data_IF_344489953646
#
_entry.id   IF_344489953646
#
_cell.length_a   1.000
_cell.length_b   1.000
_cell.length_c   1.000
_cell.angle_alpha   90.00
_cell.angle_beta   90.00
_cell.angle_gamma   90.00
#
_symmetry.space_group_name_H-M   'P 1'
#
loop_
_entity.id
_entity.type
_entity.pdbx_description
1 polymer ?
#
# COMPACT_ATOMS: atom_id res chain seq x y z
N UNK A 1 -6.48 6.93 12.21
CA UNK A 1 -5.58 7.73 11.19
C UNK A 1 -6.62 7.85 10.03
N UNK A 2 -7.27 6.71 9.53
CA UNK A 2 -7.65 6.50 8.67
C UNK A 2 -8.13 7.81 7.97
N UNK A 3 -9.78 7.96 9.01
CA UNK A 3 -10.37 9.64 9.06
C UNK A 3 -9.97 10.75 8.88
N UNK A 4 -8.73 11.02 9.60
CA UNK A 4 -7.54 12.28 9.08
C UNK A 4 -7.08 12.21 8.02
N UNK A 5 -6.85 10.99 7.24
CA UNK A 5 -6.70 11.29 6.04
C UNK A 5 -7.60 11.74 4.79
N UNK A 6 -8.79 12.45 5.08
CA UNK A 6 -9.93 12.88 4.24
C UNK A 6 -9.59 13.97 4.39
N UNK A 7 -9.72 15.10 2.89
CA UNK A 7 -9.06 15.81 2.15
C UNK A 7 -10.57 16.84 2.03
N UNK A 8 -10.46 17.97 2.58
CA UNK A 8 -11.38 18.34 2.49
C UNK A 8 -11.15 19.09 0.88
N UNK A 9 -12.05 19.77 0.02
CA UNK A 9 -11.86 20.34 -1.42
C UNK A 9 -11.14 21.44 -0.55
N UNK A 10 -10.25 22.10 -1.87
CA UNK A 10 -9.13 23.48 -1.60
C UNK A 10 -9.75 24.24 -3.00
N UNK A 11 -9.42 25.17 -2.56
CA UNK A 11 -10.03 26.38 -3.50
C UNK A 11 -9.01 27.57 -3.83
N UNK A 12 -8.31 27.46 -4.78
CA UNK A 12 -7.65 28.17 -5.20
C UNK A 12 -7.80 29.54 -6.12
N UNK A 13 -7.79 30.52 -5.86
CA UNK A 13 -8.17 32.16 -6.81
C UNK A 13 -6.78 32.15 -7.04
N UNK A 14 -6.54 31.76 -9.02
CA UNK A 14 -5.08 31.59 -9.28
C UNK A 14 -5.04 33.41 -10.53
N UNK A 15 -5.62 33.97 -10.32
CA UNK A 15 -6.12 35.68 -10.58
C UNK A 15 -7.07 35.80 -10.01
N UNK A 16 -7.79 37.22 -9.87
CA UNK A 16 -8.71 38.18 -10.02
C UNK A 16 -9.85 37.28 -10.95
N UNK A 17 -10.93 37.02 -10.40
CA UNK A 17 -11.90 36.04 -11.41
C UNK A 17 -11.58 34.78 -12.00
N UNK A 18 -10.48 34.46 -11.97
CA UNK A 18 -10.06 32.55 -11.86
C UNK A 18 -9.97 31.79 -10.84
N UNK A 19 -10.87 30.66 -10.30
CA UNK A 19 -10.86 29.79 -9.52
C UNK A 19 -10.75 28.35 -9.47
N UNK A 20 -9.88 27.84 -9.00
CA UNK A 20 -9.67 26.45 -9.43
C UNK A 20 -9.80 25.89 -8.02
N UNK A 21 -10.82 24.71 -7.97
CA UNK A 21 -11.42 23.93 -7.13
C UNK A 21 -10.78 22.35 -7.07
N UNK A 22 -9.98 22.27 -6.29
CA UNK A 22 -9.58 20.65 -6.26
C UNK A 22 -10.51 19.97 -5.41
N UNK A 23 -11.62 18.73 -5.88
CA UNK A 23 -11.99 17.96 -5.04
C UNK A 23 -11.60 16.61 -5.24
N UNK A 24 -12.37 16.44 -3.82
CA UNK A 24 -11.89 14.39 -3.72
C UNK A 24 -13.38 14.10 -3.66
N UNK A 25 -13.14 12.95 -4.68
CA UNK A 25 -14.64 12.44 -4.83
C UNK A 25 -14.34 10.97 -4.75
N UNK A 26 -14.86 9.90 -3.78
CA UNK A 26 -14.92 8.67 -3.87
C UNK A 26 -15.11 7.96 -5.39
N UNK A 27 -14.61 6.71 -5.10
CA UNK A 27 -15.25 5.80 -6.02
C UNK A 27 -16.64 5.26 -5.95
N UNK A 28 -17.24 4.53 -6.82
CA UNK A 28 -18.80 4.18 -6.82
C UNK A 28 -18.84 2.95 -6.13
N UNK A 29 -18.08 1.88 -6.54
CA UNK A 29 -17.87 0.48 -5.82
C UNK A 29 -16.71 0.45 -6.25
N UNK A 30 -15.89 -0.18 -4.83
CA UNK A 30 -14.64 -1.26 -4.76
C UNK A 30 -14.69 -2.53 -4.67
N UNK A 31 -14.06 -3.68 -5.20
CA UNK A 31 -13.57 -5.02 -4.91
C UNK A 31 -12.20 -4.76 -4.18
N UNK A 32 -12.35 -5.84 -2.91
CA UNK A 32 -11.37 -5.63 -1.81
C UNK A 32 -10.95 -7.55 -1.95
N UNK A 33 -9.70 -7.62 -2.04
CA UNK A 33 -9.17 -9.10 -2.20
C UNK A 33 -8.67 -9.10 -0.69
N UNK A 34 -9.17 -10.47 -0.07
CA UNK A 34 -8.45 -10.90 1.23
C UNK A 34 -8.07 -12.24 1.05
N UNK A 35 -6.88 -12.56 1.38
CA UNK A 35 -6.13 -13.69 1.04
C UNK A 35 -6.92 -14.48 2.20
N UNK A 36 -6.89 -15.83 1.90
CA UNK A 36 -7.26 -17.15 2.75
C UNK A 36 -6.87 -18.25 2.30
N UNK A 37 -5.73 -18.73 1.36
CA UNK A 37 -5.62 -19.93 0.98
C UNK A 37 -4.85 -20.64 1.90
N UNK A 38 -3.53 -20.65 2.55
CA UNK A 38 -2.62 -21.05 3.86
C UNK A 38 -3.28 -20.56 5.18
N UNK A 39 -3.58 -19.65 5.61
CA UNK A 39 -3.62 -18.87 6.85
C UNK A 39 -5.25 -17.30 6.39
N UNK A 40 -5.99 -17.41 7.28
CA UNK A 40 -6.95 -16.60 7.40
C UNK A 40 -6.57 -15.19 7.66
N UNK A 41 -6.72 -14.25 7.53
CA UNK A 41 -6.19 -12.77 7.25
C UNK A 41 -7.40 -11.67 8.08
N UNK A 42 -8.33 -11.96 8.87
CA UNK A 42 -9.22 -11.29 9.44
C UNK A 42 -8.35 -9.23 9.33
N UNK A 43 -6.84 -9.59 9.94
CA UNK A 43 -6.69 -7.96 9.73
C UNK A 43 -7.01 -7.50 8.19
N UNK A 44 -6.57 -8.11 7.60
CA UNK A 44 -6.69 -7.54 5.60
C UNK A 44 -7.83 -6.82 5.57
N UNK A 45 -9.28 -7.77 5.84
CA UNK A 45 -10.27 -7.16 5.86
C UNK A 45 -10.48 -6.03 6.22
N UNK A 46 -10.16 -5.55 7.76
CA UNK A 46 -9.98 -4.44 8.39
C UNK A 46 -9.38 -3.30 7.37
N UNK A 47 -8.14 -3.52 7.41
CA UNK A 47 -7.59 -2.94 6.69
C UNK A 47 -7.54 -2.45 4.86
N UNK A 48 -8.62 -2.85 4.11
CA UNK A 48 -9.49 -2.90 2.68
C UNK A 48 -10.08 -2.03 3.48
N UNK A 49 -11.52 -2.64 4.16
CA UNK A 49 -12.71 -1.52 4.56
C UNK A 49 -12.50 -0.70 4.70
N UNK A 50 -11.77 -0.01 6.25
CA UNK A 50 -11.17 0.94 6.42
C UNK A 50 -11.90 2.12 6.39
N UNK A 51 -10.17 2.22 5.23
CA UNK A 51 -10.18 3.10 4.16
C UNK A 51 -11.08 3.55 3.46
N UNK A 52 -11.80 2.59 2.44
CA UNK A 52 -12.75 2.49 1.24
C UNK A 52 -14.13 3.05 2.56
N UNK A 53 -14.69 2.49 3.69
CA UNK A 53 -15.36 3.27 3.99
C UNK A 53 -15.09 4.66 4.80
N UNK A 54 -13.71 4.92 5.36
CA UNK A 54 -13.77 6.25 5.36
C UNK A 54 -13.27 7.43 3.69
N UNK A 55 -12.77 6.84 2.81
CA UNK A 55 -13.30 7.32 1.63
C UNK A 55 -14.80 7.69 1.39
N UNK A 56 -16.07 6.95 1.85
CA UNK A 56 -17.14 7.69 1.16
C UNK A 56 -17.51 6.04 0.58
N UNK A 57 -16.88 5.51 0.16
CA UNK A 57 -17.68 4.45 -1.18
C UNK A 57 -18.74 4.14 -0.52
N UNK A 58 -19.46 3.94 -1.83
CA UNK A 58 -21.01 3.80 -1.55
C UNK A 58 -21.36 2.08 -1.86
N UNK A 59 -20.30 1.34 -2.71
CA UNK A 59 -20.77 0.05 -2.54
C UNK A 59 -19.19 -0.65 -2.54
N UNK A 60 -18.85 -2.14 -1.60
CA UNK A 60 -18.35 -2.83 -1.69
C UNK A 60 -18.33 -3.94 -1.36
N UNK A 61 -17.62 -4.66 -2.25
CA UNK A 61 -17.52 -5.92 -2.88
C UNK A 61 -16.31 -6.65 -2.17
N UNK A 62 -16.25 -7.84 -1.24
CA UNK A 62 -15.28 -8.35 -1.01
C UNK A 62 -14.62 -9.90 -1.51
N UNK A 63 -13.75 -10.15 -2.35
CA UNK A 63 -13.72 -11.48 -2.70
C UNK A 63 -12.32 -12.39 -1.20
N UNK A 64 -12.59 -13.37 -1.06
CA UNK A 64 -11.52 -14.73 -0.57
C UNK A 64 -11.70 -15.89 -1.46
N UNK A 65 -10.88 -16.72 -0.64
CA UNK A 65 -10.38 -18.04 -1.18
C UNK A 65 -11.65 -18.79 -0.73
N UNK A 66 -12.23 -19.69 -1.58
CA UNK A 66 -13.26 -20.83 -1.13
C UNK A 66 -12.14 -21.76 -0.42
N UNK A 67 -12.91 -22.37 0.50
CA UNK A 67 -11.79 -23.31 1.34
C UNK A 67 -12.98 -24.88 1.27
N UNK A 68 -12.17 -25.78 0.82
CA UNK A 68 -12.98 -27.16 1.37
C UNK A 68 -13.60 -27.43 2.43
N UNK A 69 -12.85 -27.32 3.74
CA UNK A 69 -13.05 -27.37 5.16
C UNK A 69 -14.97 -26.57 5.44
N UNK A 70 -14.98 -25.58 4.61
CA UNK A 70 -15.73 -24.63 4.84
C UNK A 70 -16.98 -24.66 3.76
N UNK A 71 -17.42 -25.59 3.31
CA UNK A 71 -18.23 -26.13 2.74
C UNK A 71 -18.07 -25.13 0.85
N UNK A 72 -16.89 -24.76 0.83
CA UNK A 72 -16.65 -24.03 -0.38
C UNK A 72 -17.08 -22.69 0.20
N UNK A 73 -17.04 -22.15 0.91
CA UNK A 73 -16.92 -20.45 1.65
C UNK A 73 -15.34 -19.96 1.87
N UNK A 74 -15.49 -18.43 2.17
CA UNK A 74 -14.24 -17.94 2.73
C UNK A 74 -14.37 -18.60 4.22
N UNK A 75 -13.37 -18.81 5.04
CA UNK A 75 -12.77 -18.35 6.22
C UNK A 75 -13.66 -17.89 7.43
N UNK A 76 -14.54 -18.43 8.27
CA UNK A 76 -15.52 -17.79 8.93
C UNK A 76 -15.20 -16.95 9.52
N UNK A 77 -13.91 -16.58 9.79
CA UNK A 77 -13.46 -15.51 10.81
C UNK A 77 -12.99 -14.48 9.86
N UNK A 78 -12.59 -14.43 8.46
CA UNK A 78 -13.15 -13.41 7.55
C UNK A 78 -14.28 -12.77 7.01
N UNK A 79 -15.50 -13.54 7.19
CA UNK A 79 -16.63 -13.62 7.47
C UNK A 79 -17.14 -12.79 8.44
N UNK A 80 -16.79 -12.89 9.46
CA UNK A 80 -17.26 -12.77 10.67
C UNK A 80 -16.73 -11.10 10.80
N UNK A 81 -15.07 -11.11 10.38
CA UNK A 81 -14.83 -9.61 10.31
C UNK A 81 -15.41 -8.63 9.07
N UNK A 82 -15.69 -9.08 8.09
CA UNK A 82 -16.75 -8.83 6.84
C UNK A 82 -18.21 -8.35 7.60
N UNK A 83 -18.64 -9.26 8.32
CA UNK A 83 -20.07 -8.95 9.09
C UNK A 83 -20.17 -7.50 10.28
N UNK A 84 -18.73 -7.35 10.61
CA UNK A 84 -18.54 -6.71 11.91
C UNK A 84 -18.36 -5.54 11.44
N UNK A 85 -18.04 -5.18 10.03
CA UNK A 85 -17.39 -4.13 9.48
C UNK A 85 -18.67 -3.91 8.50
N UNK A 86 -19.50 -4.51 8.65
CA UNK A 86 -21.01 -4.76 7.29
C UNK A 86 -20.69 -4.69 5.99
N UNK A 87 -19.70 -5.63 5.55
CA UNK A 87 -19.39 -6.29 3.83
C UNK A 87 -20.68 -7.28 3.99
N UNK A 88 -21.62 -7.12 3.22
CA UNK A 88 -22.79 -7.65 2.95
C UNK A 88 -22.23 -8.52 1.95
N UNK A 89 -21.68 -8.08 0.82
CA UNK A 89 -21.17 -8.63 -0.71
C UNK A 89 -19.99 -9.34 -0.79
N UNK A 90 -19.90 -10.83 -0.31
CA UNK A 90 -18.60 -11.21 -0.46
C UNK A 90 -18.93 -12.59 -1.27
N UNK A 91 -17.45 -12.63 -2.18
CA UNK A 91 -17.06 -13.84 -3.44
C UNK A 91 -16.56 -14.76 -2.86
N UNK A 92 -16.86 -16.27 -2.92
CA UNK A 92 -15.92 -17.38 -2.98
C UNK A 92 -15.49 -17.23 -4.23
N UNK A 93 -14.29 -16.47 -4.02
CA UNK A 93 -13.55 -15.99 -5.66
C UNK A 93 -11.74 -15.97 -4.97
N UNK A 94 -10.94 -16.71 -5.49
CA UNK A 94 -9.45 -15.57 -4.90
C UNK A 94 -8.50 -16.14 -6.09
N UNK A 95 -7.08 -15.78 -5.85
CA UNK A 95 -6.55 -15.49 -7.30
C UNK A 95 -6.46 -14.47 -8.23
N UNK A 96 -5.97 -15.14 -9.14
CA UNK A 96 -6.08 -13.70 -10.33
C UNK A 96 -7.54 -13.76 -11.22
N UNK A 97 -8.55 -14.70 -11.09
CA UNK A 97 -10.03 -14.54 -11.29
C UNK A 97 -11.07 -14.06 -10.60
N UNK A 98 -10.60 -13.85 -9.38
CA UNK A 98 -11.02 -12.95 -8.47
C UNK A 98 -10.78 -11.29 -9.12
N UNK A 99 -9.73 -10.85 -9.49
CA UNK A 99 -9.02 -9.77 -9.64
C UNK A 99 -9.49 -9.26 -11.10
N UNK A 100 -10.10 -10.62 -11.86
CA UNK A 100 -10.59 -10.34 -13.56
C UNK A 100 -12.05 -10.41 -12.78
N UNK A 101 -12.24 -10.99 -12.12
CA UNK A 101 -14.07 -11.13 -12.15
C UNK A 101 -14.54 -9.70 -11.52
N UNK A 102 -13.91 -8.57 -10.87
CA UNK A 102 -14.07 -7.58 -10.11
C UNK A 102 -13.88 -6.50 -11.67
N UNK A 103 -12.30 -6.32 -12.35
CA UNK A 103 -12.07 -5.69 -13.29
C UNK A 103 -13.22 -5.90 -14.94
N UNK A 104 -13.72 -6.78 -14.79
CA UNK A 104 -14.47 -6.85 -15.97
C UNK A 104 -16.37 -7.06 -15.44
N UNK A 105 -16.59 -7.73 -14.46
CA UNK A 105 -17.66 -7.98 -13.76
C UNK A 105 -18.07 -9.28 -14.34
N UNK A 106 -18.99 -9.87 -14.10
CA UNK A 106 -19.90 -11.16 -14.40
C UNK A 106 -21.60 -11.15 -14.43
N UNK A 107 -22.24 -12.18 -14.41
CA UNK A 107 -23.41 -12.05 -13.98
C UNK A 107 -24.21 -12.07 -12.76
N UNK A 108 -22.76 -12.39 -12.12
CA UNK A 108 -23.25 -12.62 -10.67
C UNK A 108 -22.44 -11.56 -9.71
N UNK A 109 -21.61 -11.05 -10.68
CA UNK A 109 -20.62 -9.91 -9.91
C UNK A 109 -20.69 -8.49 -10.78
N UNK A 110 -20.99 -7.57 -10.22
CA UNK A 110 -21.07 -6.16 -11.46
C UNK A 110 -19.32 -5.69 -11.23
N UNK A 111 -19.29 -5.27 -11.94
CA UNK A 111 -17.32 -4.38 -11.95
C UNK A 111 -17.64 -3.34 -10.94
N UNK A 112 -15.89 -2.95 -11.14
CA UNK A 112 -15.78 -2.23 -9.71
C UNK A 112 -14.87 -1.01 -10.64
N UNK A 113 -14.69 0.29 -9.84
CA UNK A 113 -13.75 1.12 -10.24
C UNK A 113 -12.21 0.79 -9.81
N UNK A 114 -12.24 0.31 -8.65
CA UNK A 114 -10.51 0.12 -8.17
C UNK A 114 -10.64 -1.36 -7.45
N UNK A 115 -9.91 -1.88 -7.68
CA UNK A 115 -9.48 -3.18 -6.48
C UNK A 115 -8.17 -3.03 -5.75
N UNK A 116 -8.41 -3.23 -4.70
CA UNK A 116 -7.21 -3.05 -3.54
C UNK A 116 -7.24 -4.93 -3.38
N UNK A 117 -6.15 -4.61 -1.79
CA UNK A 117 -5.64 -5.37 -1.26
C UNK A 117 -4.68 -6.45 -1.84
N UNK A 118 -3.49 -7.16 -0.62
CA UNK A 118 -2.75 -7.91 -1.09
C UNK A 118 -2.69 -9.09 -1.49
N UNK A 119 -1.59 -10.06 -2.03
CA UNK A 119 -1.89 -11.47 -2.49
C UNK A 119 -0.94 -11.63 -2.81
N UNK A 120 -0.86 -13.18 -3.06
CA UNK A 120 0.47 -13.52 -4.04
C UNK A 120 0.65 -12.87 -4.96
N UNK A 121 1.64 -13.77 -5.98
CA UNK A 121 2.20 -13.02 -6.91
C UNK A 121 1.27 -13.19 -8.13
N UNK A 122 0.56 -13.78 -8.45
CA UNK A 122 -0.75 -14.56 -9.68
C UNK A 122 -1.68 -13.16 -9.24
N UNK A 123 -1.73 -12.67 -7.83
CA UNK A 123 -3.33 -11.52 -7.79
C UNK A 123 -2.53 -10.45 -7.92
N UNK A 124 -0.83 -10.07 -7.38
CA UNK A 124 -0.23 -8.74 -8.17
C UNK A 124 -0.17 -9.03 -9.36
N UNK A 125 0.57 -9.92 -10.36
CA UNK A 125 0.60 -9.70 -11.67
C UNK A 125 -0.97 -9.45 -11.96
N UNK A 126 -1.89 -10.09 -12.05
CA UNK A 126 -3.14 -9.68 -12.32
C UNK A 126 -3.65 -8.55 -12.32
N UNK A 127 -3.43 -7.71 -11.34
CA UNK A 127 -3.91 -6.54 -10.72
C UNK A 127 -3.12 -5.56 -11.28
N UNK A 128 -1.37 -5.94 -12.28
CA UNK A 128 -0.77 -5.25 -12.61
C UNK A 128 -1.28 -5.34 -14.50
N UNK A 129 -1.96 -6.71 -14.73
CA UNK A 129 -2.15 -6.28 -15.84
C UNK A 129 -3.27 -5.73 -16.64
N UNK A 130 -4.16 -5.48 -15.27
CA UNK A 130 -5.06 -4.76 -15.34
C UNK A 130 -6.15 -3.50 -15.32
N UNK A 131 -4.36 -2.91 -15.13
CA UNK A 131 -4.36 -1.96 -14.73
C UNK A 131 -4.29 -0.85 -16.01
N UNK A 132 -5.59 0.14 -16.01
CA UNK A 132 -5.53 0.84 -16.81
C UNK A 132 -7.46 0.73 -17.36
N UNK A 133 -8.01 -1.04 -16.73
CA UNK A 133 -9.27 -1.14 -17.26
C UNK A 133 -10.18 -0.53 -15.82
N UNK A 134 -9.05 -1.25 -14.67
CA UNK A 134 -9.41 -0.71 -13.12
C UNK A 134 -8.50 0.04 -12.54
N UNK A 135 -8.91 1.37 -11.60
CA UNK A 135 -8.07 1.62 -10.63
C UNK A 135 -7.16 0.12 -9.66
N UNK A 136 -6.14 -0.06 -9.28
CA UNK A 136 -5.22 -0.44 -7.91
C UNK A 136 -4.54 0.42 -7.47
N UNK A 137 -4.70 -0.39 -6.00
CA UNK A 137 -3.48 0.16 -5.50
C UNK A 137 -2.01 -0.14 -5.47
N UNK A 138 -1.22 -0.29 -4.42
CA UNK A 138 -0.21 -0.88 -4.86
C UNK A 138 0.01 -2.43 -5.19
N UNK A 139 1.20 -2.63 -6.20
CA UNK A 139 1.83 -4.10 -6.01
C UNK A 139 2.39 -4.62 -4.25
N UNK A 140 1.03 -5.61 -3.61
CA UNK A 140 1.49 -5.87 -2.54
C UNK A 140 1.78 -7.22 -2.35
N UNK A 141 3.16 -8.07 -3.22
CA UNK A 141 3.44 -9.15 -3.28
C UNK A 141 3.74 -9.67 -2.07
N UNK A 142 4.62 -10.84 -2.68
CA UNK A 142 5.13 -11.10 -1.33
C UNK A 142 6.13 -10.60 -0.05
N UNK A 143 5.59 -10.60 1.60
CA UNK A 143 6.06 -9.67 2.16
C UNK A 143 7.54 -9.17 2.47
N UNK A 144 7.78 -8.36 2.87
CA UNK A 144 9.35 -7.71 3.20
C UNK A 144 9.46 -7.42 4.48
N UNK A 145 10.72 -7.47 4.85
CA UNK A 145 11.16 -6.69 5.89
C UNK A 145 12.40 -6.26 5.95
N UNK A 146 12.87 -5.13 6.61
CA UNK A 146 14.32 -4.36 6.37
C UNK A 146 14.53 -4.12 7.54
N UNK A 147 15.56 -4.55 8.14
CA UNK A 147 15.82 -4.01 9.98
C UNK A 147 17.04 -3.22 9.62
N UNK A 148 16.95 -2.03 9.58
CA UNK A 148 18.23 -1.38 10.02
C UNK A 148 18.97 -1.01 11.61
N UNK A 149 19.70 -1.99 12.17
CA UNK A 149 19.86 -2.12 13.53
C UNK A 149 21.33 -1.59 13.77
N UNK A 150 21.78 -0.90 15.15
CA UNK A 150 23.66 -0.86 15.32
C UNK A 150 23.40 -1.85 16.83
N UNK A 151 24.92 -1.36 17.09
CA UNK A 151 25.06 -2.22 18.19
C UNK A 151 24.67 -2.17 19.74
N UNK A 152 23.38 -1.44 19.88
CA UNK A 152 22.76 -0.80 20.71
C UNK A 152 21.17 -2.05 21.03
N UNK A 153 21.13 -2.56 19.75
CA UNK A 153 19.85 -3.33 19.59
C UNK A 153 19.89 -4.61 19.96
N UNK A 154 18.38 -5.09 20.47
CA UNK A 154 18.85 -6.24 21.26
C UNK A 154 18.76 -7.07 20.32
N UNK A 155 19.77 -8.84 19.86
CA UNK A 155 19.70 -9.60 18.94
C UNK A 155 18.44 -10.32 19.07
N UNK A 156 17.88 -10.38 20.55
CA UNK A 156 16.23 -11.49 20.30
C UNK A 156 15.19 -10.97 19.54
N UNK A 157 15.11 -9.57 19.74
CA UNK A 157 14.33 -8.59 18.80
C UNK A 157 14.27 -8.76 17.72
N UNK A 158 15.54 -8.25 17.36
CA UNK A 158 15.61 -8.49 15.66
C UNK A 158 15.42 -9.82 14.86
N UNK A 159 16.15 -10.91 15.65
CA UNK A 159 15.78 -12.58 15.63
C UNK A 159 14.22 -13.03 15.47
N UNK A 160 13.25 -11.94 16.26
CA UNK A 160 12.23 -12.64 16.57
C UNK A 160 11.54 -11.78 15.06
N UNK A 161 11.99 -10.69 14.84
CA UNK A 161 11.29 -9.76 13.83
C UNK A 161 11.19 -10.12 12.71
N UNK A 162 12.96 -10.73 12.27
CA UNK A 162 12.89 -11.42 11.01
C UNK A 162 12.17 -12.69 10.90
N UNK A 163 12.25 -13.56 11.59
CA UNK A 163 11.43 -14.68 11.81
C UNK A 163 9.89 -14.72 11.41
N UNK A 164 9.25 -13.17 12.54
CA UNK A 164 7.88 -13.02 12.31
C UNK A 164 7.46 -12.55 10.58
N UNK A 165 8.32 -11.96 10.50
CA UNK A 165 8.15 -11.74 8.26
C UNK A 165 8.22 -13.49 7.84
N UNK A 166 9.35 -14.05 8.12
CA UNK A 166 9.51 -15.50 7.40
C UNK A 166 8.36 -16.17 7.53
N UNK A 167 7.59 -15.95 8.59
CA UNK A 167 6.16 -17.13 8.83
C UNK A 167 4.98 -16.71 7.82
N UNK A 168 5.28 -16.29 6.85
CA UNK A 168 3.91 -15.65 5.80
C UNK A 168 3.84 -16.41 5.11
N UNK A 169 5.24 -16.57 4.31
CA UNK A 169 5.41 -17.16 2.78
C UNK A 169 6.69 -17.84 2.79
N UNK A 170 6.61 -18.42 1.62
CA UNK A 170 8.38 -19.18 1.55
C UNK A 170 9.08 -18.31 0.69
N UNK A 171 8.79 -17.20 -0.14
CA UNK A 171 9.15 -16.01 -0.76
C UNK A 171 9.10 -15.07 0.10
N UNK A 172 9.12 -15.08 1.10
CA UNK A 172 8.82 -13.66 1.94
C UNK A 172 10.50 -13.35 1.97
N UNK A 173 10.75 -12.34 2.35
CA UNK A 173 12.22 -11.50 1.93
C UNK A 173 12.47 -10.53 3.64
N UNK A 174 13.61 -11.03 3.89
CA UNK A 174 13.93 -10.47 4.99
C UNK A 174 15.38 -10.08 5.14
N UNK A 175 15.48 -8.90 5.28
CA UNK A 175 17.05 -7.90 5.39
C UNK A 175 17.69 -7.85 6.72
N UNK A 176 18.26 -7.54 7.16
CA UNK A 176 19.02 -7.32 8.26
C UNK A 176 20.57 -6.44 7.80
N UNK A 177 20.08 -5.02 7.91
CA UNK A 177 21.33 -4.02 7.53
C UNK A 177 22.05 -3.46 9.06
N UNK A 178 23.47 -3.53 9.26
CA UNK A 178 24.39 -3.58 10.11
C UNK A 178 25.39 -3.19 10.57
N UNK A 179 25.93 -1.69 10.69
CA UNK A 179 27.65 -1.60 11.45
C UNK A 179 28.43 -2.80 12.12
N UNK A 180 27.24 -3.67 12.73
CA UNK A 180 28.52 -4.03 13.93
C UNK A 180 28.12 -5.83 13.86
N UNK A 181 29.22 -6.38 13.33
CA UNK A 181 29.56 -7.79 12.80
C UNK A 181 29.21 -8.20 14.56
N UNK A 182 29.41 -7.59 15.74
CA UNK A 182 28.88 -8.45 16.90
C UNK A 182 27.62 -8.55 17.25
N UNK A 183 26.65 -7.52 16.79
CA UNK A 183 25.23 -7.95 16.74
C UNK A 183 24.83 -8.81 15.58
N UNK A 184 25.40 -8.78 14.60
CA UNK A 184 24.85 -10.03 13.82
C UNK A 184 25.20 -11.47 13.81
N UNK A 185 25.94 -11.57 14.57
CA UNK A 185 26.99 -12.89 15.64
C UNK A 185 25.61 -13.32 16.23
N UNK A 186 25.32 -12.39 17.57
CA UNK A 186 24.22 -12.59 18.02
C UNK A 186 22.87 -12.52 17.61
N UNK A 187 22.33 -12.41 16.80
CA UNK A 187 21.48 -12.63 16.07
C UNK A 187 21.53 -13.94 14.86
N UNK A 188 22.27 -14.16 14.35
CA UNK A 188 22.26 -15.60 14.06
C UNK A 188 22.41 -17.05 15.07
N UNK A 189 23.03 -16.84 16.31
CA UNK A 189 22.91 -17.08 17.70
C UNK A 189 21.07 -16.96 18.06
N UNK A 190 20.38 -16.21 18.17
CA UNK A 190 19.37 -16.05 18.05
C UNK A 190 18.00 -17.25 17.50
N UNK A 191 18.43 -16.60 15.79
CA UNK A 191 17.75 -17.38 15.33
C UNK A 191 18.02 -18.90 15.23
N UNK A 192 19.24 -19.04 15.25
CA UNK A 192 19.30 -21.07 15.90
C UNK A 192 18.70 -21.28 17.02
N UNK A 193 18.34 -20.40 17.82
CA UNK A 193 17.47 -20.49 19.28
C UNK A 193 16.31 -20.74 18.93
N UNK A 194 16.15 -19.86 18.35
CA UNK A 194 14.02 -19.58 18.10
C UNK A 194 13.86 -20.14 16.50
N UNK A 195 14.14 -20.65 15.77
CA UNK A 195 13.51 -21.01 14.41
C UNK A 195 13.50 -22.19 14.46
N UNK A 196 13.95 -22.89 15.55
CA UNK A 196 13.71 -24.49 15.67
C UNK A 196 12.25 -24.45 16.62
N UNK A 197 12.14 -24.08 17.12
CA UNK A 197 10.67 -24.05 18.57
C UNK A 197 9.50 -22.68 17.73
N UNK A 198 9.56 -22.54 16.92
CA UNK A 198 8.49 -21.81 16.22
C UNK A 198 7.27 -23.18 15.30
N UNK A 199 6.32 -22.73 15.61
CA UNK A 199 5.14 -23.77 14.91
C UNK A 199 5.35 -23.78 13.53
N UNK A 200 5.95 -23.00 12.42
CA UNK A 200 6.10 -22.65 10.85
C UNK A 200 7.00 -22.45 10.97
N UNK A 201 8.39 -23.56 11.08
CA UNK A 201 9.67 -23.21 10.84
C UNK A 201 10.31 -24.04 9.62
N UNK A 202 9.44 -24.89 9.10
CA UNK A 202 10.32 -25.11 7.70
C UNK A 202 9.51 -23.97 6.88
N UNK A 203 8.74 -23.12 6.70
CA UNK A 203 8.21 -21.90 5.69
C UNK A 203 9.34 -21.12 6.67
N UNK A 204 9.49 -20.71 8.02
CA UNK A 204 10.66 -19.74 8.18
C UNK A 204 11.89 -20.03 7.75
N UNK A 205 12.54 -20.97 7.46
CA UNK A 205 13.52 -21.69 7.24
C UNK A 205 13.57 -21.54 5.71
N UNK A 206 12.72 -21.60 5.04
CA UNK A 206 12.52 -21.98 3.72
C UNK A 206 13.19 -20.19 3.17
N UNK A 207 12.48 -19.34 3.68
CA UNK A 207 11.91 -18.13 3.40
C UNK A 207 13.77 -17.65 3.87
N UNK A 208 14.13 -18.00 5.12
CA UNK A 208 15.37 -17.10 5.69
C UNK A 208 16.38 -17.72 4.97
N UNK A 209 16.23 -19.00 4.64
CA UNK A 209 17.83 -19.34 3.57
C UNK A 209 17.75 -19.04 1.92
N UNK A 210 16.13 -18.78 1.64
CA UNK A 210 15.64 -18.59 -0.07
C UNK A 210 15.64 -16.93 0.01
N UNK A 211 15.73 -16.16 0.29
CA UNK A 211 15.19 -14.54 0.05
C UNK A 211 15.96 -13.68 1.83
N UNK A 212 16.70 -14.78 2.87
CA UNK A 212 17.25 -13.73 3.46
C UNK A 212 18.23 -13.54 3.42
N UNK A 213 18.59 -11.81 3.85
CA UNK A 213 20.19 -11.21 3.47
C UNK A 213 20.78 -10.30 4.59
N UNK A 214 21.91 -10.16 4.87
CA UNK A 214 22.37 -9.71 5.56
C UNK A 214 23.49 -8.42 4.84
N UNK A 215 23.55 -7.18 4.95
CA UNK A 215 24.04 -6.41 4.58
C UNK A 215 25.13 -5.60 6.28
N UNK A 216 26.42 -5.86 5.87
CA UNK A 216 27.38 -5.45 7.06
C UNK A 216 27.65 -3.81 6.39
N UNK A 217 27.99 -2.76 6.91
CA UNK A 217 27.95 -1.45 6.48
C UNK A 217 28.75 -0.66 7.26
N UNK A 218 29.83 0.24 6.98
CA UNK A 218 30.49 0.96 7.67
C UNK A 218 29.88 1.37 8.99
N UNK A 219 28.66 2.02 8.78
CA UNK A 219 27.91 3.32 9.88
C UNK A 219 26.21 3.16 9.22
N UNK A 220 25.76 3.60 10.22
CA UNK A 220 24.40 4.11 9.95
C UNK A 220 23.69 4.58 8.54
N UNK A 221 24.65 5.78 8.30
CA UNK A 221 24.54 6.61 7.25
C UNK A 221 24.62 5.82 5.87
N UNK A 222 26.02 4.74 5.96
CA UNK A 222 25.89 3.83 4.47
C UNK A 222 24.07 2.62 4.54
N UNK A 223 23.75 2.73 6.01
CA UNK A 223 22.66 1.38 6.19
C UNK A 223 21.69 1.97 5.35
N UNK A 224 21.43 3.44 5.73
CA UNK A 224 20.25 4.46 5.42
C UNK A 224 20.06 4.38 3.33
N UNK A 225 21.36 4.47 3.15
CA UNK A 225 21.51 4.25 1.56
C UNK A 225 21.06 2.63 0.89
N UNK A 226 21.56 1.57 2.01
CA UNK A 226 20.79 0.12 1.29
C UNK A 226 19.64 0.23 1.90
N UNK A 227 18.62 0.61 2.80
CA UNK A 227 17.21 0.66 3.01
C UNK A 227 16.32 1.66 2.33
N UNK A 228 17.07 2.56 1.55
CA UNK A 228 16.17 3.18 0.59
C UNK A 228 16.52 2.97 -0.55
N UNK A 229 17.55 2.11 -0.83
CA UNK A 229 17.59 1.29 -2.14
C UNK A 229 17.29 0.57 -2.02
N UNK A 230 16.95 -0.36 -0.76
CA UNK A 230 15.76 -1.58 -0.94
C UNK A 230 14.81 -1.35 -1.11
N UNK A 231 14.38 -0.27 -0.60
CA UNK A 231 12.94 -0.11 -0.83
C UNK A 231 12.17 -0.60 -0.53
N UNK A 232 11.99 -1.47 1.42
CA UNK A 232 11.40 -2.30 1.64
C UNK A 232 9.70 -1.90 1.87
N UNK A 233 8.90 -2.82 2.35
CA UNK A 233 7.34 -2.70 2.36
C UNK A 233 7.77 -2.40 4.15
N UNK A 234 8.07 -3.46 4.54
CA UNK A 234 8.29 -2.44 6.05
C UNK A 234 9.85 -2.62 6.40
N UNK A 235 10.13 -1.31 7.01
CA UNK A 235 11.46 -1.39 7.88
C UNK A 235 11.37 -0.64 8.92
N UNK A 236 12.31 -1.50 10.12
CA UNK A 236 12.32 -1.34 11.14
C UNK A 236 13.48 -0.36 11.62
N UNK A 237 13.88 0.87 12.58
CA UNK A 237 14.95 1.21 12.51
C UNK A 237 15.31 0.88 14.24
N UNK A 238 16.63 0.27 14.43
CA UNK A 238 16.43 -0.08 15.91
C UNK A 238 18.00 0.15 16.19
N UNK A 239 18.21 1.49 16.23
CA UNK A 239 19.61 2.40 16.90
C UNK A 239 19.32 3.46 17.53
N UNK A 240 20.24 3.68 18.35
CA UNK A 240 20.29 4.67 19.52
C UNK A 240 19.37 6.31 19.27
N UNK A 241 19.79 6.92 18.29
CA UNK A 241 18.86 7.82 17.92
C UNK A 241 18.05 7.77 16.58
N UNK A 242 17.10 6.28 16.64
CA UNK A 242 16.02 6.01 16.17
C UNK A 242 15.11 6.69 15.19
N UNK A 243 14.59 7.63 16.18
CA UNK A 243 13.38 8.38 15.56
C UNK A 243 14.45 9.70 14.58
N UNK A 244 15.54 10.42 14.54
CA UNK A 244 16.36 10.98 13.74
C UNK A 244 16.54 10.22 12.57
N UNK A 245 17.21 8.78 12.76
CA UNK A 245 17.34 8.02 11.44
C UNK A 245 16.55 8.12 10.65
N UNK A 246 15.14 7.56 11.57
CA UNK A 246 13.92 7.26 10.37
C UNK A 246 13.64 8.68 10.00
N UNK A 247 13.72 9.84 10.30
CA UNK A 247 13.14 10.63 9.51
C UNK A 247 13.95 11.10 8.46
N UNK A 248 15.80 10.47 8.09
CA UNK A 248 15.70 10.82 6.81
C UNK A 248 15.44 9.58 5.74
N UNK A 249 14.87 8.63 6.28
CA UNK A 249 14.31 7.28 5.43
C UNK A 249 13.33 8.49 4.36
N UNK A 250 13.81 7.65 3.16
CA UNK A 250 13.07 8.45 1.51
C UNK A 250 12.24 7.49 1.00
N UNK A 251 12.38 5.94 1.32
CA UNK A 251 11.21 4.56 0.38
C UNK A 251 11.68 3.72 1.32
N UNK A 252 10.13 3.70 1.94
CA UNK A 252 9.98 2.67 2.65
C UNK A 252 8.12 2.40 2.92
N UNK A 253 7.45 1.36 2.72
CA UNK A 253 5.49 1.18 2.81
C UNK A 253 5.10 1.89 4.06
N UNK A 254 6.13 1.29 5.09
CA UNK A 254 5.79 1.82 6.77
C UNK A 254 7.15 1.88 7.25
N UNK A 255 8.01 2.51 8.43
CA UNK A 255 8.84 2.89 9.02
C UNK A 255 8.53 2.82 10.59
N UNK A 256 8.83 1.59 11.27
CA UNK A 256 8.99 1.82 12.57
C UNK A 256 9.55 1.74 13.65
N UNK A 257 9.74 2.48 14.76
CA UNK A 257 10.74 3.08 14.89
C UNK A 257 11.36 2.94 16.30
N UNK A 258 12.14 2.22 16.52
CA UNK A 258 12.85 1.63 18.09
C UNK A 258 12.47 0.54 18.55
N UNK A 259 12.61 0.41 19.68
CA UNK A 259 12.77 -0.89 20.07
C UNK A 259 11.52 -1.78 20.75
N UNK A 260 10.19 -0.87 20.87
CA UNK A 260 8.95 -1.33 21.25
C UNK A 260 8.26 -1.01 19.82
N UNK A 261 8.99 -1.02 18.73
CA UNK A 261 7.51 -1.18 17.84
C UNK A 261 8.01 -2.17 16.67
N UNK A 262 7.57 -3.35 17.14
CA UNK A 262 7.91 -4.53 16.02
C UNK A 262 6.75 -4.20 14.74
N UNK A 263 6.80 -4.97 13.60
CA UNK A 263 6.03 -4.67 12.51
C UNK A 263 3.98 -5.42 12.77
N UNK A 264 4.94 -6.50 13.73
CA UNK A 264 3.48 -7.07 14.13
C UNK A 264 2.57 -6.29 14.50
N UNK A 265 3.19 -5.14 15.28
CA UNK A 265 2.16 -3.73 16.13
C UNK A 265 1.20 -3.18 14.87
N UNK A 266 1.86 -3.12 14.13
CA UNK A 266 1.39 -2.33 12.60
C UNK A 266 0.57 -2.99 11.79
N UNK A 267 0.58 -4.31 11.77
CA UNK A 267 -0.13 -5.32 11.14
C UNK A 267 -1.27 -6.01 11.52
N UNK A 268 -1.31 -5.18 12.78
CA UNK A 268 -2.82 -5.76 13.47
C UNK A 268 -3.02 -4.34 14.35
N UNK A 269 -2.36 -3.85 15.01
CA UNK A 269 -3.36 -2.35 16.04
C UNK A 269 -2.36 -1.47 16.09
N UNK A 270 -1.73 -1.29 15.18
CA UNK A 270 -1.23 0.48 15.40
C UNK A 270 -2.03 1.68 14.57
N UNK A 271 -2.44 1.63 13.83
CA UNK A 271 -3.83 1.77 12.80
C UNK A 271 -3.22 2.53 11.43
N UNK A 272 -1.99 2.25 11.03
CA UNK A 272 -1.29 2.42 10.35
C UNK A 272 -1.88 1.07 9.40
N UNK A 273 -1.89 1.28 7.88
CA UNK A 273 -2.65 0.29 6.95
C UNK A 273 -1.26 -0.86 6.97
N UNK A 274 -1.37 -2.40 6.39
CA UNK A 274 -0.75 -3.51 5.95
C UNK A 274 -0.60 -3.36 4.73
N UNK A 275 -1.35 -3.43 4.10
CA UNK A 275 -1.39 -3.55 2.43
C UNK A 275 -0.46 -1.97 1.61
N UNK A 276 0.71 -3.07 2.19
CA UNK A 276 1.75 -2.00 1.52
C UNK A 276 2.54 -2.48 -0.05
N UNK A 277 3.43 -1.30 -0.56
CA UNK A 277 3.73 -1.77 -1.48
C UNK A 277 5.10 -2.89 -1.17
N UNK A 278 5.41 -3.98 -2.10
CA UNK A 278 6.34 -4.50 -2.01
C UNK A 278 7.40 -4.99 -3.05
N UNK A 279 8.71 -5.66 -3.44
CA UNK A 279 9.38 -5.70 -4.48
C UNK A 279 10.10 -4.29 -4.56
N UNK A 280 10.97 -3.40 -4.02
CA UNK A 280 10.93 -2.56 -4.49
C UNK A 280 10.03 -1.00 -4.72
N UNK A 281 9.13 -1.44 -4.99
CA UNK A 281 7.91 -0.27 -5.28
C UNK A 281 7.47 0.91 -4.63
N UNK A 282 7.90 0.84 -3.17
CA UNK A 282 7.97 1.74 -2.14
C UNK A 282 8.47 3.01 -2.60
N UNK A 283 9.52 2.99 -3.57
CA UNK A 283 9.95 3.99 -4.19
C UNK A 283 9.12 4.58 -5.29
N UNK A 284 7.85 4.67 -5.48
CA UNK A 284 6.60 5.13 -6.37
C UNK A 284 5.34 4.53 -5.78
N UNK A 285 5.15 4.29 -5.16
CA UNK A 285 3.56 3.71 -4.53
C UNK A 285 3.46 3.72 -3.09
N UNK A 286 2.40 3.95 -2.73
CA UNK A 286 2.12 4.24 -0.86
C UNK A 286 1.66 2.89 -0.42
N UNK A 287 1.66 2.85 0.94
CA UNK A 287 0.55 1.84 1.52
C UNK A 287 -0.79 2.78 1.49
N UNK A 288 -2.28 1.36 1.60
CA UNK A 288 -3.35 2.19 1.46
C UNK A 288 -3.89 2.96 2.15
N UNK A 289 -4.30 3.85 1.59
CA UNK A 289 -4.79 4.82 2.33
C UNK A 289 -6.06 5.20 1.70
N UNK A 290 -6.93 6.24 2.41
CA UNK A 290 -8.08 6.73 1.64
C UNK A 290 -8.15 7.13 -0.04
N UNK A 291 -6.88 8.08 0.03
CA UNK A 291 -6.53 8.14 -1.27
C UNK A 291 -6.92 7.25 -2.08
N UNK A 292 -6.67 5.76 -2.24
CA UNK A 292 -6.62 5.29 -3.15
C UNK A 292 -7.85 4.78 -3.39
N UNK A 293 -8.71 5.03 -2.91
CA UNK A 293 -10.57 5.12 -2.98
C UNK A 293 -10.44 6.08 -3.58
N UNK A 294 -10.18 7.13 -3.87
CA UNK A 294 -10.64 8.63 -4.53
C UNK A 294 -10.17 9.62 -5.41
N UNK A 295 -11.04 10.29 -5.97
CA UNK A 295 -10.42 10.85 -7.00
C UNK A 295 -10.24 12.00 -7.08
N UNK A 296 -9.31 12.87 -7.50
CA UNK A 296 -9.23 14.23 -7.48
C UNK A 296 -9.60 14.86 -8.88
N UNK A 297 -10.41 16.06 -8.78
CA UNK A 297 -11.05 17.01 -9.39
C UNK A 297 -11.13 18.13 -9.57
N UNK A 298 -10.28 18.86 -10.62
CA UNK A 298 -10.75 20.21 -10.49
C UNK A 298 -11.99 21.11 -11.25
N UNK A 299 -12.36 21.66 -10.64
CA UNK A 299 -13.71 22.59 -11.03
C UNK A 299 -12.99 24.07 -11.47
N UNK A 300 -12.96 24.45 -12.54
CA UNK A 300 -12.62 25.28 -12.85
C UNK A 300 -13.36 26.55 -13.16
N UNK A 301 -13.48 27.81 -12.55
CA UNK A 301 -14.48 28.82 -12.69
C UNK A 301 -13.41 30.32 -13.15
N UNK A 302 -14.05 30.98 -14.26
CA UNK A 302 -13.58 31.77 -14.99
C UNK A 302 -14.49 33.35 -15.31
N UNK A 303 -14.42 34.14 -14.81
CA UNK A 303 -15.31 35.45 -15.01
C UNK A 303 -14.94 35.99 -16.44
N UNK A 304 -15.74 36.66 -16.87
CA UNK A 304 -15.70 36.93 -18.22
C UNK A 304 -14.15 38.05 -18.31
N UNK A 305 -14.18 39.00 -17.29
CA UNK A 305 -12.67 39.95 -16.78
C UNK A 305 -11.59 38.98 -16.99
N UNK A 306 -11.41 37.87 -16.19
CA UNK A 306 -10.53 37.47 -15.93
C UNK A 306 -10.24 36.48 -17.17
N UNK A 307 -11.29 35.66 -18.22
CA UNK A 307 -11.09 35.34 -19.76
C UNK A 307 -10.25 36.70 -20.43
N UNK A 308 -10.97 37.27 -20.28
CA UNK A 308 -10.37 38.54 -21.46
C UNK A 308 -8.88 38.86 -20.82
N UNK A 309 -8.30 39.12 -19.87
CA UNK A 309 -7.27 39.65 -19.43
C UNK A 309 -6.28 37.86 -20.24
N UNK A 310 -6.47 37.13 -19.87
CA UNK A 310 -5.93 36.01 -20.57
C UNK A 310 -5.83 35.60 -22.59
N UNK A 311 -6.75 36.05 -22.89
CA UNK A 311 -7.03 36.04 -24.06
C UNK A 311 -6.04 36.00 -25.33
N UNK A 312 -5.25 37.29 -25.23
CA UNK A 312 -4.30 36.85 -26.42
C UNK A 312 -3.01 35.60 -26.01
N UNK A 313 -3.39 35.65 -24.69
CA UNK A 313 -1.96 34.50 -24.29
C UNK A 313 -2.49 33.48 -24.45
N UNK A 314 -3.68 32.49 -24.56
CA UNK A 314 -4.42 31.62 -25.28
C UNK A 314 -3.94 31.60 -26.71
N UNK A 315 -4.62 32.87 -27.48
CA UNK A 315 -4.42 33.07 -28.68
C UNK A 315 -2.88 32.73 -29.42
N UNK A 316 -1.71 33.27 -28.86
CA UNK A 316 -0.49 32.62 -28.63
C UNK A 316 -0.23 31.44 -28.90
N UNK A 317 -0.95 30.66 -27.70
CA UNK A 317 -0.54 29.64 -27.51
C UNK A 317 -1.10 28.69 -28.57
N UNK A 318 -2.14 28.57 -28.51
CA UNK A 318 -2.88 28.04 -29.73
C UNK A 318 -2.56 28.02 -30.83
N UNK A 319 -2.28 29.02 -31.35
CA UNK A 319 -2.15 29.43 -32.46
C UNK A 319 -0.59 28.64 -32.75
N UNK A 320 0.15 28.56 -31.55
CA UNK A 320 2.10 28.02 -31.55
C UNK A 320 1.63 26.50 -32.04
N UNK A 321 0.21 25.89 -31.59
CA UNK A 321 -0.16 24.76 -31.28
C UNK A 321 -0.57 24.32 -32.20
N UNK A 322 -1.22 25.51 -33.28
CA UNK A 322 -2.15 25.32 -34.58
C UNK A 322 -3.65 24.60 -34.27
N UNK A 323 -3.67 25.02 -32.95
CA UNK A 323 -5.03 24.47 -32.36
C UNK A 323 -6.13 25.55 -32.67
N UNK A 324 -6.48 26.15 -33.85
CA UNK A 324 -7.21 27.20 -33.83
C UNK A 324 -8.65 27.05 -33.60
N UNK A 325 -9.48 25.84 -33.34
CA UNK A 325 -10.43 25.84 -32.44
C UNK A 325 -10.60 26.10 -31.22
N UNK A 326 -9.66 26.05 -30.81
CA UNK A 326 -9.55 26.60 -29.37
C UNK A 326 -9.55 27.60 -28.65
N UNK A 327 -8.43 28.23 -29.26
CA UNK A 327 -8.23 29.90 -29.72
C UNK A 327 -10.21 30.65 -29.71
N UNK A 328 -10.76 30.06 -30.92
CA UNK A 328 -11.76 29.83 -31.24
C UNK A 328 -12.85 30.22 -30.24
N UNK A 329 -12.63 29.26 -29.80
CA UNK A 329 -13.79 28.88 -28.33
C UNK A 329 -13.57 29.86 -27.38
N UNK A 330 -12.27 30.96 -27.13
CA UNK A 330 -12.05 31.68 -25.92
C UNK A 330 -12.94 32.51 -26.78
N UNK A 331 -12.74 33.12 -28.29
CA UNK A 331 -12.95 34.32 -28.84
C UNK A 331 -14.06 34.80 -28.97
N UNK A 332 -14.91 32.84 -29.42
CA UNK A 332 -16.65 33.79 -29.36
C UNK A 332 -17.61 33.96 -27.93
N UNK A 333 -17.02 33.65 -26.54
CA UNK A 333 -17.23 34.24 -25.86
C UNK A 333 -17.39 35.70 -25.12
N UNK A 334 -15.98 36.09 -26.22
CA UNK A 334 -15.79 37.75 -25.89
C UNK A 334 -16.30 38.48 -27.03
N UNK A 335 -16.90 38.28 -27.98
CA UNK A 335 -17.97 39.31 -28.85
C UNK A 335 -18.90 39.51 -28.50
#
# INVERSE_FOLDING_TARGET
MHRAQRREPVTVEVTPGTRVTERWIPVERVGLYVPGGRVAYPSSVVMNVVPAQEAGVGSLALASPPQAEFGGLPHPVILAACALLGVDEVYAAGGAQAIAMFAHGTSSCPAVDVVTGPGNIYVTAAKRLLRGLVGVDAEAGPTEVAILADDTADPAHVAADLIAQAEHDPMAACLLVTPSTELLDAVEAELGKQVPVTRHRERVQTALTGQGVVAVVDDVDAGLVVVDAWAAEHLEIQTVDAAAVAARVRNAGAVFVGTWAPVSLGDYLAGSNHVLPTGGTARHSSGLSVSAFQRQVHVVECDRDALTEVASRVAALGGAEDLIAHVDAVEVRLR
#
